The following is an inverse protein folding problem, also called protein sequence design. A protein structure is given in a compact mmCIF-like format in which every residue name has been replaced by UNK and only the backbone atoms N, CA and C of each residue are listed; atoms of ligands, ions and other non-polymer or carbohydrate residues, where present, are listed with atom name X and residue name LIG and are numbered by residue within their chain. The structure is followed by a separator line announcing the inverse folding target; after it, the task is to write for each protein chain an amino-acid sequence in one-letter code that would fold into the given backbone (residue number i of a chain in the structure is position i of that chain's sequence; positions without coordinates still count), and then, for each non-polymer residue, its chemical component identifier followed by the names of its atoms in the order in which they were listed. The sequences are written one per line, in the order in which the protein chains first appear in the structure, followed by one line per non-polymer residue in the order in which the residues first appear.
data_IF_325394759515
#
_entry.id   IF_325394759515
#
_cell.length_a   1.000
_cell.length_b   1.000
_cell.length_c   1.000
_cell.angle_alpha   90.00
_cell.angle_beta   90.00
_cell.angle_gamma   90.00
#
_symmetry.space_group_name_H-M   'P 1'
#
loop_
_entity.id
_entity.type
_entity.pdbx_description
1 polymer ?
#
# COMPACT_ATOMS: atom_id res chain seq x y z
N UNK A 1 -13.27 -25.90 55.22
CA UNK A 1 -12.52 -24.04 55.78
C UNK A 1 -12.10 -22.87 55.32
N UNK A 2 -12.81 -21.99 54.80
CA UNK A 2 -11.89 -21.64 53.35
C UNK A 2 -11.70 -19.37 54.13
N UNK A 3 -10.88 -19.19 54.08
CA UNK A 3 -10.12 -18.11 54.35
C UNK A 3 -10.86 -17.04 53.39
N UNK A 4 -11.38 -15.60 54.42
CA UNK A 4 -12.25 -14.71 53.75
C UNK A 4 -10.80 -13.81 53.15
N UNK A 5 -10.72 -13.34 51.81
CA UNK A 5 -9.84 -12.55 50.93
C UNK A 5 -10.31 -10.98 51.40
N UNK A 6 -9.47 -10.42 51.53
CA UNK A 6 -9.65 -8.81 51.98
C UNK A 6 -10.00 -7.80 50.57
N UNK A 7 -10.44 -6.96 50.68
CA UNK A 7 -10.84 -6.07 49.67
C UNK A 7 -9.54 -5.17 49.39
N UNK A 8 -8.64 -5.02 48.19
CA UNK A 8 -8.27 -4.02 48.00
C UNK A 8 -8.64 -2.59 47.73
N UNK A 9 -7.94 -1.35 48.78
CA UNK A 9 -8.75 -0.30 48.23
C UNK A 9 -8.17 0.20 46.63
N UNK A 10 -8.83 1.01 45.92
CA UNK A 10 -8.55 1.88 44.71
C UNK A 10 -8.29 3.25 45.58
N UNK A 11 -6.92 3.49 45.05
CA UNK A 11 -6.21 5.37 45.34
C UNK A 11 -7.08 5.38 43.51
N UNK A 12 -8.22 6.78 43.77
CA UNK A 12 -8.12 7.42 42.96
C UNK A 12 -7.25 8.30 42.93
N UNK A 13 -6.38 8.78 41.90
CA UNK A 13 -5.43 9.55 41.78
C UNK A 13 -5.90 10.87 40.55
N UNK A 14 -6.68 11.48 41.55
CA UNK A 14 -7.16 12.95 41.08
C UNK A 14 -6.01 13.61 40.41
N UNK A 15 -5.73 14.37 39.46
CA UNK A 15 -5.02 15.14 38.59
C UNK A 15 -5.37 16.23 38.29
N UNK A 16 -5.69 17.87 39.05
CA UNK A 16 -6.28 18.83 38.57
C UNK A 16 -5.26 19.13 37.85
N UNK A 17 -5.21 20.10 36.36
CA UNK A 17 -4.71 20.91 36.04
C UNK A 17 -5.61 22.07 35.91
N UNK A 18 -5.95 23.02 36.10
CA UNK A 18 -6.22 24.37 35.78
C UNK A 18 -5.30 25.10 35.55
N UNK A 19 -5.78 26.12 34.41
CA UNK A 19 -4.71 27.41 34.18
C UNK A 19 -4.60 27.55 32.84
N UNK A 20 -5.99 27.74 31.59
CA UNK A 20 -6.02 29.28 31.96
C UNK A 20 -4.88 30.21 31.54
N UNK A 21 -4.74 30.68 30.15
CA UNK A 21 -4.27 31.42 29.01
C UNK A 21 -4.90 32.09 27.91
N UNK A 22 -6.24 32.64 27.92
CA UNK A 22 -6.96 33.58 26.71
C UNK A 22 -5.62 34.28 26.51
N UNK A 23 -5.42 34.62 24.90
CA UNK A 23 -5.21 35.95 24.35
C UNK A 23 -5.26 35.98 22.99
N UNK A 24 -6.39 36.32 22.78
CA UNK A 24 -6.61 38.04 21.33
C UNK A 24 -5.91 37.00 20.46
N UNK A 25 -6.62 36.42 19.40
CA UNK A 25 -7.32 38.03 18.10
C UNK A 25 -6.19 38.92 18.18
N UNK A 26 -5.86 38.67 16.70
CA UNK A 26 -6.41 40.42 15.57
C UNK A 26 -5.26 39.52 14.46
N UNK A 27 -6.26 39.85 13.26
CA UNK A 27 -6.53 39.67 11.76
C UNK A 27 -5.35 40.87 11.42
N UNK A 28 -4.04 40.26 10.51
CA UNK A 28 -4.02 41.09 10.20
C UNK A 28 -3.45 40.43 8.48
N UNK A 29 -4.80 40.42 7.26
CA UNK A 29 -4.46 40.70 6.11
C UNK A 29 -4.03 41.15 5.35
N UNK A 30 -2.40 41.39 5.13
CA UNK A 30 -1.88 42.01 4.30
C UNK A 30 -1.99 41.60 2.70
N UNK A 31 -2.94 42.06 2.22
CA UNK A 31 -3.19 41.99 0.91
C UNK A 31 -2.55 42.72 0.10
N UNK A 32 -1.20 42.79 -0.45
CA UNK A 32 -0.72 43.49 -1.29
C UNK A 32 -1.15 43.05 -2.80
N UNK A 33 -1.93 44.09 -3.23
CA UNK A 33 -2.19 43.78 -4.24
C UNK A 33 -1.26 44.37 -5.28
N UNK A 34 -0.21 44.07 -5.97
CA UNK A 34 0.69 44.28 -7.01
C UNK A 34 0.12 44.20 -8.25
N UNK A 35 -0.40 45.35 -8.93
CA UNK A 35 -0.27 45.62 -10.22
C UNK A 35 -0.61 45.07 -11.31
N UNK A 36 -1.71 43.67 -12.18
CA UNK A 36 -1.64 43.23 -13.20
C UNK A 36 -1.29 44.42 -14.38
N UNK A 37 0.13 44.64 -15.38
CA UNK A 37 -0.12 45.31 -16.28
C UNK A 37 -0.89 44.58 -17.30
N UNK A 38 -1.61 44.71 -18.05
CA UNK A 38 -2.22 44.30 -19.36
C UNK A 38 -0.98 43.69 -20.07
N UNK A 39 -0.49 42.49 -20.62
CA UNK A 39 0.33 42.78 -21.56
C UNK A 39 -0.25 42.50 -23.08
N UNK A 40 -0.01 43.81 -23.84
CA UNK A 40 -0.61 43.79 -24.83
C UNK A 40 0.13 42.41 -26.12
N UNK A 41 -0.62 42.59 -26.74
CA UNK A 41 -0.14 40.99 -27.36
C UNK A 41 0.15 41.87 -28.83
N UNK A 42 1.69 41.79 -29.31
CA UNK A 42 1.95 41.84 -30.47
C UNK A 42 1.55 40.93 -31.83
N UNK A 43 0.26 41.23 -32.70
CA UNK A 43 0.27 40.09 -33.63
C UNK A 43 1.43 39.97 -34.19
N UNK A 44 1.42 38.36 -34.78
CA UNK A 44 2.20 37.91 -35.88
C UNK A 44 2.01 38.26 -37.52
N UNK A 45 2.99 38.66 -38.19
CA UNK A 45 2.06 38.53 -39.60
C UNK A 45 1.64 37.22 -40.19
N UNK A 46 0.40 37.50 -41.03
CA UNK A 46 0.43 36.49 -41.83
C UNK A 46 1.49 35.72 -42.57
N UNK A 47 2.18 34.42 -42.28
CA UNK A 47 2.86 33.78 -42.90
C UNK A 47 2.10 32.38 -43.50
N UNK A 48 2.25 32.65 -44.75
CA UNK A 48 2.45 31.38 -46.11
C UNK A 48 2.19 30.00 -45.60
N UNK A 49 0.95 29.65 -45.88
CA UNK A 49 0.94 27.70 -46.30
C UNK A 49 2.03 27.57 -47.15
N UNK A 50 3.02 26.93 -46.52
CA UNK A 50 3.73 25.68 -46.64
C UNK A 50 3.41 24.40 -46.45
N UNK A 51 2.45 23.68 -47.27
CA UNK A 51 2.39 22.13 -47.19
C UNK A 51 3.12 21.15 -45.86
N UNK A 52 2.57 20.57 -45.58
CA UNK A 52 3.52 19.95 -44.57
C UNK A 52 3.87 18.87 -45.24
N UNK A 53 5.39 18.35 -45.12
CA UNK A 53 6.33 17.09 -45.14
C UNK A 53 5.76 15.99 -44.17
N UNK A 54 5.79 14.61 -44.44
CA UNK A 54 5.12 13.77 -43.79
C UNK A 54 5.82 13.45 -41.97
N UNK A 55 5.37 14.37 -40.90
CA UNK A 55 5.85 13.79 -40.06
C UNK A 55 5.90 12.17 -39.34
N UNK A 56 7.18 11.47 -39.84
CA UNK A 56 7.22 10.17 -39.14
C UNK A 56 7.24 10.24 -37.65
N UNK A 57 5.41 9.49 -37.36
CA UNK A 57 5.19 9.07 -35.95
C UNK A 57 6.50 8.75 -35.41
N UNK A 58 6.38 9.57 -33.87
CA UNK A 58 7.04 9.26 -32.94
C UNK A 58 6.25 7.43 -32.40
N UNK A 59 7.46 7.21 -31.92
CA UNK A 59 6.85 5.61 -31.09
C UNK A 59 5.48 6.02 -30.10
N UNK A 60 4.53 5.50 -30.26
CA UNK A 60 3.58 5.45 -28.76
C UNK A 60 4.53 4.93 -27.82
N UNK A 61 3.66 5.19 -26.22
CA UNK A 61 4.54 4.81 -25.53
C UNK A 61 4.31 3.61 -25.48
N UNK A 62 5.42 2.83 -25.08
CA UNK A 62 5.46 0.86 -24.67
C UNK A 62 4.24 1.27 -23.58
N UNK A 63 3.10 0.55 -23.80
CA UNK A 63 2.28 -0.14 -22.67
C UNK A 63 2.70 -1.10 -22.03
N UNK A 64 2.85 -0.95 -20.74
CA UNK A 64 3.42 -1.63 -19.58
C UNK A 64 2.46 -3.13 -19.69
N UNK A 65 3.07 -4.17 -20.32
CA UNK A 65 2.08 -5.05 -20.37
C UNK A 65 1.54 -5.85 -18.84
N UNK A 66 0.67 -5.40 -18.16
CA UNK A 66 -0.07 -6.40 -17.29
C UNK A 66 -0.32 -7.32 -17.28
N UNK A 67 -0.28 -8.66 -16.52
CA UNK A 67 -0.28 -9.47 -16.44
C UNK A 67 -1.77 -10.12 -16.71
N UNK A 68 -2.28 -10.81 -17.53
CA UNK A 68 -3.73 -11.21 -17.78
C UNK A 68 -4.66 -11.87 -17.29
N UNK A 69 -3.60 -12.16 -16.34
CA UNK A 69 -4.46 -13.05 -15.18
C UNK A 69 -3.94 -12.75 -13.88
N UNK A 70 -4.93 -13.09 -12.78
CA UNK A 70 -4.31 -13.03 -11.26
C UNK A 70 -3.42 -14.09 -10.96
N UNK A 71 -2.58 -13.65 -9.84
CA UNK A 71 -1.30 -14.30 -9.75
C UNK A 71 -0.57 -13.90 -8.33
N UNK A 72 0.05 -14.91 -7.53
CA UNK A 72 0.64 -14.09 -6.18
C UNK A 72 1.48 -12.91 -6.20
N UNK A 73 1.30 -12.33 -5.25
CA UNK A 73 2.61 -11.17 -4.88
C UNK A 73 3.49 -12.00 -3.81
N UNK A 74 4.58 -12.90 -4.66
CA UNK A 74 5.09 -13.43 -3.37
C UNK A 74 6.76 -12.51 -3.33
N UNK A 75 6.85 -12.48 -1.66
CA UNK A 75 8.56 -11.87 -1.37
C UNK A 75 9.29 -12.49 -1.90
N UNK A 76 10.41 -11.89 -2.28
CA UNK A 76 11.56 -12.41 -3.30
C UNK A 76 12.37 -13.59 -2.37
N UNK A 77 12.61 -13.21 -0.90
CA UNK A 77 13.55 -14.03 0.07
C UNK A 77 12.68 -14.80 0.96
N UNK A 78 12.71 -15.65 0.85
CA UNK A 78 11.95 -17.02 1.63
C UNK A 78 11.70 -16.47 3.32
N UNK A 79 12.77 -15.72 3.94
CA UNK A 79 12.98 -15.41 5.23
C UNK A 79 13.06 -16.87 5.90
N UNK A 80 12.18 -17.24 6.88
CA UNK A 80 12.33 -18.32 7.30
C UNK A 80 10.85 -19.39 6.87
N UNK A 81 10.50 -19.38 6.11
CA UNK A 81 9.70 -19.92 5.20
C UNK A 81 9.69 -20.45 3.79
N UNK A 82 10.29 -21.88 3.91
CA UNK A 82 11.01 -22.70 2.32
C UNK A 82 10.05 -22.75 1.07
N UNK A 83 8.61 -22.54 1.81
CA UNK A 83 7.49 -22.34 0.44
C UNK A 83 7.49 -20.62 0.09
N UNK A 84 8.43 -19.87 0.35
CA UNK A 84 8.11 -18.14 0.71
C UNK A 84 7.14 -18.02 1.24
N UNK A 85 6.50 -16.35 1.40
CA UNK A 85 5.52 -15.59 2.05
C UNK A 85 4.84 -15.06 0.93
N UNK A 86 3.38 -14.61 0.35
CA UNK A 86 2.81 -14.11 -0.05
C UNK A 86 2.08 -13.37 0.62
N UNK A 87 1.57 -12.31 -0.38
CA UNK A 87 0.13 -11.45 0.46
C UNK A 87 -0.93 -12.28 0.31
N UNK A 88 -1.59 -12.30 1.56
CA UNK A 88 -3.07 -12.86 1.88
C UNK A 88 -3.65 -12.47 2.63
N UNK A 89 -5.35 -12.74 2.46
CA UNK A 89 -6.59 -12.55 3.23
C UNK A 89 -6.21 -13.43 4.36
N UNK A 90 -6.29 -12.56 5.85
CA UNK A 90 -6.76 -13.78 7.17
C UNK A 90 -7.61 -14.91 6.67
N UNK A 91 -7.62 -16.12 7.64
CA UNK A 91 -8.28 -17.12 7.37
C UNK A 91 -8.73 -17.93 6.46
N UNK A 92 -9.44 -19.15 6.15
CA UNK A 92 -9.89 -20.05 4.86
C UNK A 92 -11.55 -20.63 4.91
N UNK A 93 -12.15 -20.62 4.02
CA UNK A 93 -13.05 -21.36 3.96
C UNK A 93 -14.29 -20.70 4.72
N UNK A 94 -15.14 -21.21 6.10
CA UNK A 94 -15.33 -20.13 6.93
C UNK A 94 -14.95 -19.03 7.70
N UNK A 95 -14.35 -19.41 7.95
CA UNK A 95 -13.31 -18.03 8.59
C UNK A 95 -12.48 -17.01 7.69
N UNK A 96 -12.68 -17.23 6.29
CA UNK A 96 -12.12 -15.96 5.63
C UNK A 96 -12.77 -14.73 6.22
N UNK A 97 -11.52 -13.81 6.33
CA UNK A 97 -12.10 -12.47 7.23
C UNK A 97 -11.40 -11.48 6.30
N UNK A 98 -12.41 -11.20 4.98
CA UNK A 98 -12.16 -10.16 3.83
C UNK A 98 -12.14 -8.52 4.35
N UNK A 99 -12.46 -8.29 5.79
CA UNK A 99 -12.36 -7.04 6.81
C UNK A 99 -11.00 -6.94 7.41
N UNK A 100 -10.54 -8.28 7.79
CA UNK A 100 -8.75 -8.17 8.28
C UNK A 100 -7.92 -7.20 7.42
N UNK A 101 -7.15 -7.29 8.02
CA UNK A 101 -5.55 -6.75 7.70
C UNK A 101 -4.63 -7.72 6.86
N UNK A 102 -4.44 -7.91 5.89
CA UNK A 102 -3.45 -8.95 4.89
C UNK A 102 -2.63 -8.86 5.59
N UNK A 103 -2.21 -10.32 5.31
CA UNK A 103 -1.05 -10.97 6.02
C UNK A 103 0.14 -11.15 4.78
N UNK A 104 1.27 -11.33 5.77
CA UNK A 104 2.04 -12.34 4.45
C UNK A 104 1.99 -13.23 5.40
N UNK A 105 1.66 -14.62 4.04
CA UNK A 105 1.93 -16.18 4.53
C UNK A 105 2.26 -16.79 4.00
N UNK A 106 2.21 -18.42 4.19
CA UNK A 106 2.88 -19.18 3.08
C UNK A 106 2.37 -19.38 2.10
N UNK A 107 2.86 -18.79 0.60
CA UNK A 107 2.20 -19.27 -0.34
C UNK A 107 1.64 -20.28 -0.76
N UNK A 108 0.22 -19.81 -1.17
CA UNK A 108 -0.83 -21.15 -1.57
C UNK A 108 -1.02 -20.99 -3.19
N UNK A 109 -0.78 -21.22 -4.40
CA UNK A 109 -0.72 -21.03 -5.66
C UNK A 109 -2.17 -21.74 -5.97
N UNK A 110 -2.96 -20.72 -6.71
CA UNK A 110 -4.49 -21.09 -7.25
C UNK A 110 -5.48 -20.96 -5.81
N UNK A 111 -5.26 -20.46 -4.75
CA UNK A 111 -6.16 -20.18 -3.63
C UNK A 111 -6.47 -18.93 -3.67
N UNK A 112 -7.76 -18.41 -4.15
CA UNK A 112 -8.54 -16.72 -4.37
C UNK A 112 -8.02 -15.71 -3.30
N UNK A 113 -7.77 -16.58 -2.09
CA UNK A 113 -7.41 -15.79 -0.60
C UNK A 113 -5.93 -15.06 -1.18
N UNK A 114 -5.20 -15.34 -1.99
CA UNK A 114 -3.83 -15.06 -2.32
C UNK A 114 -3.85 -14.55 -3.68
N UNK A 115 -4.77 -14.58 -4.13
CA UNK A 115 -4.82 -14.10 -6.38
C UNK A 115 -4.73 -12.56 -6.28
N UNK A 116 -3.87 -11.80 -6.85
CA UNK A 116 -4.40 -10.49 -7.19
C UNK A 116 -3.62 -9.89 -8.90
N UNK A 117 -4.21 -8.65 -9.25
CA UNK A 117 -4.28 -8.01 -9.87
C UNK A 117 -3.41 -6.98 -9.88
N UNK A 118 -2.39 -6.36 -10.24
CA UNK A 118 -1.61 -5.04 -10.62
C UNK A 118 -1.94 -4.33 -11.20
N UNK A 119 -1.97 -3.11 -11.31
CA UNK A 119 -2.92 -2.41 -12.20
C UNK A 119 -4.35 -2.44 -13.20
N UNK A 120 -5.15 -3.06 -12.22
CA UNK A 120 -6.44 -3.39 -12.09
C UNK A 120 -7.36 -3.17 -10.68
N UNK A 121 -8.34 -2.28 -11.04
CA UNK A 121 -9.37 -2.17 -12.31
C UNK A 121 -9.10 -0.86 -13.17
N UNK A 122 -7.65 0.04 -12.47
CA UNK A 122 -7.52 1.03 -12.68
C UNK A 122 -5.94 1.27 -12.90
N UNK A 123 -4.75 2.10 -12.97
CA UNK A 123 -3.65 1.88 -12.69
C UNK A 123 -3.32 2.51 -11.92
N UNK A 124 -2.21 1.63 -11.26
CA UNK A 124 -1.60 1.71 -9.86
C UNK A 124 -2.35 1.42 -8.60
N UNK A 125 -3.71 0.06 -9.19
CA UNK A 125 -4.95 -0.53 -8.35
C UNK A 125 -4.47 -1.73 -8.06
N UNK A 126 -4.12 -2.61 -7.07
CA UNK A 126 -3.80 -4.07 -6.46
C UNK A 126 -6.02 -4.61 -6.19
N UNK A 127 -6.26 -5.59 -7.15
CA UNK A 127 -7.28 -6.11 -7.28
C UNK A 127 -7.22 -7.76 -6.83
N UNK A 128 -8.19 -8.04 -5.81
CA UNK A 128 -8.56 -9.09 -5.86
C UNK A 128 -9.94 -9.40 -6.95
N UNK A 129 -9.85 -10.69 -7.52
CA UNK A 129 -11.03 -10.75 -8.06
C UNK A 129 -12.02 -11.86 -7.86
N UNK A 130 -11.78 -12.88 -7.15
CA UNK A 130 -12.53 -13.37 -6.38
C UNK A 130 -13.37 -12.99 -5.87
N UNK A 131 -13.37 -11.55 -5.17
CA UNK A 131 -13.66 -11.11 -4.12
C UNK A 131 -14.03 -9.55 -4.26
N UNK A 132 -14.03 -9.23 -5.76
CA UNK A 132 -14.25 -7.61 -6.80
C UNK A 132 -14.26 -6.61 -5.48
N UNK A 133 -12.58 -6.63 -4.89
CA UNK A 133 -12.17 -5.67 -4.07
C UNK A 133 -10.90 -4.87 -4.54
N UNK A 134 -10.31 -4.29 -3.78
CA UNK A 134 -9.21 -3.65 -4.25
C UNK A 134 -8.63 -3.56 -3.08
N UNK A 135 -7.09 -3.39 -2.82
CA UNK A 135 -6.40 -3.23 -1.97
C UNK A 135 -6.18 -1.64 -1.09
N UNK A 136 -6.60 -1.75 0.09
CA UNK A 136 -6.28 -0.33 0.53
C UNK A 136 -5.87 -0.34 1.56
N UNK A 137 -4.65 0.88 1.78
CA UNK A 137 -3.98 1.35 3.03
C UNK A 137 -4.84 1.78 4.19
N UNK A 138 -4.61 1.59 5.18
CA UNK A 138 -5.18 2.47 6.36
C UNK A 138 -4.85 3.61 6.74
N UNK A 139 -3.44 4.18 5.47
CA UNK A 139 -3.46 5.56 6.53
C UNK A 139 -2.00 5.51 5.41
N UNK A 140 -1.51 6.50 5.38
CA UNK A 140 0.15 7.12 4.60
C UNK A 140 1.22 7.74 5.90
N UNK A 141 0.71 6.29 6.61
CA UNK A 141 1.78 6.49 7.97
C UNK A 141 2.47 5.19 8.05
N UNK A 142 4.44 4.95 8.32
CA UNK A 142 4.65 4.09 8.75
C UNK A 142 3.93 3.14 10.18
N UNK A 143 3.86 1.96 9.76
CA UNK A 143 2.34 0.98 10.47
C UNK A 143 1.70 1.05 9.73
N UNK A 144 0.94 1.22 8.76
CA UNK A 144 0.09 1.30 8.05
C UNK A 144 -0.26 -0.18 7.66
N UNK A 145 -1.61 -0.38 7.99
CA UNK A 145 -2.27 -2.17 7.28
C UNK A 145 -2.19 -1.88 6.09
N UNK A 146 -3.03 -2.77 5.28
CA UNK A 146 -3.62 -3.22 4.06
C UNK A 146 -5.06 -3.95 4.43
N UNK A 147 -5.54 -3.62 3.60
CA UNK A 147 -7.20 -4.63 3.60
C UNK A 147 -7.72 -4.62 2.75
N UNK A 148 -8.67 -5.35 2.29
CA UNK A 148 -9.46 -5.15 0.78
C UNK A 148 -11.03 -3.80 1.57
N UNK A 149 -10.81 -3.34 0.39
CA UNK A 149 -12.32 -2.36 -0.18
C UNK A 149 -12.84 -2.25 -1.21
N UNK A 150 -14.49 -1.48 -1.38
CA UNK A 150 -14.58 -1.73 -2.29
C UNK A 150 -13.74 -0.61 -3.53
N UNK A 151 -12.97 -1.03 -4.28
CA UNK A 151 -12.61 -0.44 -5.98
C UNK A 151 -13.25 0.91 -5.96
N UNK A 152 -12.26 1.78 -5.26
CA UNK A 152 -12.59 3.28 -5.58
C UNK A 152 -11.33 3.88 -6.49
N UNK A 153 -11.82 5.42 -6.81
CA UNK A 153 -10.60 6.22 -7.27
C UNK A 153 -10.16 7.03 -5.55
N UNK A 154 -9.18 6.15 -4.99
CA UNK A 154 -8.85 6.78 -3.82
C UNK A 154 -7.15 6.70 -3.76
N UNK A 155 -6.68 7.86 -3.36
CA UNK A 155 -5.02 7.78 -2.85
C UNK A 155 -4.61 6.75 -2.60
N UNK A 156 -5.21 5.93 -1.55
CA UNK A 156 -4.72 4.79 -0.88
C UNK A 156 -5.03 3.30 -1.31
N UNK A 157 -5.37 3.72 -2.56
CA UNK A 157 -5.85 2.25 -3.04
C UNK A 157 -4.44 2.88 -4.57
N UNK A 158 -3.54 3.49 -4.41
CA UNK A 158 -2.74 3.63 -5.52
C UNK A 158 -1.37 3.21 -5.07
N UNK A 159 -0.73 2.33 -5.82
CA UNK A 159 0.56 1.64 -5.61
C UNK A 159 1.38 1.65 -6.51
N UNK A 160 2.55 1.60 -6.84
CA UNK A 160 3.32 1.64 -7.84
C UNK A 160 4.68 0.31 -7.50
N UNK A 161 4.48 -0.70 -8.49
CA UNK A 161 5.70 -1.56 -8.86
C UNK A 161 6.76 -1.16 -9.09
N UNK A 162 8.02 -1.01 -8.47
CA UNK A 162 9.30 -0.46 -9.25
C UNK A 162 10.12 -1.78 -9.99
N UNK A 163 10.62 -0.69 -10.92
CA UNK A 163 12.15 -1.41 -11.41
C UNK A 163 13.05 -2.42 -10.41
N UNK A 164 12.65 -2.36 -9.05
CA UNK A 164 13.69 -3.14 -8.19
C UNK A 164 12.70 -4.24 -7.56
N UNK A 165 11.40 -4.51 -7.51
CA UNK A 165 10.53 -4.90 -7.17
C UNK A 165 9.87 -4.58 -5.93
N UNK A 166 9.77 -3.55 -5.25
CA UNK A 166 9.44 -2.67 -4.73
C UNK A 166 7.75 -2.41 -4.97
N UNK A 167 6.94 -2.61 -3.53
CA UNK A 167 5.29 -2.03 -3.61
C UNK A 167 5.58 -0.86 -3.07
N UNK A 168 5.50 0.53 -3.49
CA UNK A 168 5.39 1.50 -3.08
C UNK A 168 3.79 1.99 -2.81
N UNK A 169 2.91 2.57 -1.52
CA UNK A 169 1.83 3.40 -1.23
C UNK A 169 2.67 5.04 -2.33
N UNK A 170 1.19 4.85 -3.66
CA UNK A 170 2.03 5.90 -4.52
C UNK A 170 2.20 7.71 -4.04
N UNK A 171 0.94 7.68 -2.95
CA UNK A 171 1.13 8.51 -2.23
C UNK A 171 2.29 8.82 -1.09
N UNK A 172 3.34 8.92 -1.14
CA UNK A 172 4.82 9.09 0.33
C UNK A 172 4.26 9.75 1.21
N UNK A 173 5.07 10.37 2.22
CA UNK A 173 4.44 10.81 3.10
C UNK A 173 5.88 12.29 3.01
N UNK A 174 5.69 12.82 4.21
CA UNK A 174 6.72 13.87 4.66
C UNK A 174 8.42 13.26 4.84
N UNK A 175 8.38 12.62 5.61
CA UNK A 175 9.34 11.46 5.82
C UNK A 175 10.11 10.30 5.00
N UNK A 176 9.75 10.13 3.82
CA UNK A 176 9.73 9.29 2.87
C UNK A 176 8.73 8.18 2.38
N UNK A 177 9.15 7.59 1.43
CA UNK A 177 7.83 6.53 0.40
C UNK A 177 8.25 4.81 1.25
N UNK A 178 6.66 4.78 1.42
CA UNK A 178 6.04 3.62 2.00
C UNK A 178 6.29 2.58 1.15
N UNK A 179 6.72 1.53 1.69
CA UNK A 179 7.25 0.29 0.98
C UNK A 179 6.11 -0.96 1.34
N UNK A 180 5.42 -1.54 0.86
CA UNK A 180 4.69 -3.05 1.45
C UNK A 180 5.73 -4.11 1.78
N UNK A 181 5.93 -4.41 3.05
CA UNK A 181 7.11 -4.93 4.31
C UNK A 181 6.36 -6.23 4.70
N UNK A 182 6.93 -7.00 4.68
CA UNK A 182 6.81 -8.42 6.27
C UNK A 182 7.33 -8.05 6.86
N UNK A 183 6.79 -8.40 8.20
CA UNK A 183 7.16 -7.84 9.56
C UNK A 183 8.34 -8.54 10.25
N UNK A 184 9.07 -8.06 10.62
CA UNK A 184 10.58 -8.49 11.23
C UNK A 184 10.49 -9.93 12.20
N UNK A 185 9.01 -10.30 12.79
CA UNK A 185 8.63 -11.48 13.86
C UNK A 185 9.24 -12.43 13.14
N UNK A 186 9.50 -13.72 13.50
CA UNK A 186 9.36 -15.25 13.33
C UNK A 186 8.23 -15.60 12.82
N UNK A 187 8.05 -16.04 11.68
CA UNK A 187 6.58 -16.67 11.13
C UNK A 187 5.97 -17.50 12.51
N UNK A 188 4.72 -16.70 12.09
CA UNK A 188 3.75 -17.63 13.70
C UNK A 188 3.27 -18.85 13.09
N UNK A 189 3.10 -20.25 13.38
CA UNK A 189 2.72 -21.01 12.82
C UNK A 189 0.88 -21.38 12.68
N UNK A 190 0.42 -21.63 11.65
CA UNK A 190 -0.83 -21.31 11.71
C UNK A 190 -1.83 -22.53 11.15
N UNK A 191 -1.00 -23.87 11.52
CA UNK A 191 -1.65 -25.17 11.55
C UNK A 191 -1.14 -25.60 9.77
N UNK A 192 -1.54 -27.21 9.67
CA UNK A 192 -0.78 -27.66 8.73
C UNK A 192 0.30 -28.23 8.68
N UNK A 193 1.64 -29.00 8.08
CA UNK A 193 3.22 -29.06 7.68
C UNK A 193 3.31 -27.49 6.94
N UNK A 194 4.11 -26.67 7.79
CA UNK A 194 4.99 -25.33 7.30
C UNK A 194 3.75 -24.40 6.48
N UNK A 195 3.05 -24.12 7.44
CA UNK A 195 2.06 -22.87 7.47
C UNK A 195 2.44 -21.93 7.92
N UNK A 196 3.39 -20.56 7.86
CA UNK A 196 3.77 -19.91 9.03
C UNK A 196 2.74 -18.61 8.18
N UNK A 197 2.45 -17.35 9.30
CA UNK A 197 2.33 -15.90 8.65
C UNK A 197 3.16 -15.40 9.46
N UNK A 198 3.12 -13.57 9.12
CA UNK A 198 3.72 -12.34 9.51
C UNK A 198 2.66 -11.55 9.02
N UNK A 199 3.01 -10.39 9.94
CA UNK A 199 2.49 -9.07 9.54
C UNK A 199 3.01 -8.61 8.49
N UNK A 200 1.88 -7.72 7.47
CA UNK A 200 2.42 -6.92 6.38
C UNK A 200 1.80 -5.41 6.59
N UNK A 201 2.58 -4.70 6.46
CA UNK A 201 2.51 -3.28 6.65
C UNK A 201 3.02 -2.16 6.00
N UNK A 202 2.90 -0.89 5.86
CA UNK A 202 3.31 -0.31 4.78
C UNK A 202 4.82 0.80 5.81
N UNK A 203 6.07 0.62 5.13
CA UNK A 203 7.04 1.06 6.13
C UNK A 203 7.60 1.80 5.40
N UNK A 204 9.01 2.93 6.34
CA UNK A 204 9.63 3.67 5.57
C UNK A 204 10.93 2.58 4.74
N UNK A 205 10.93 2.99 3.23
CA UNK A 205 11.53 2.45 2.32
C UNK A 205 12.86 2.14 2.95
N UNK A 206 13.47 3.56 3.21
CA UNK A 206 14.90 3.34 3.61
C UNK A 206 15.30 3.25 5.03
N UNK A 207 14.17 2.35 5.96
CA UNK A 207 14.52 1.98 7.33
C UNK A 207 14.37 0.62 7.26
N UNK A 208 14.10 0.01 6.36
CA UNK A 208 13.69 -1.35 6.25
C UNK A 208 14.97 -2.68 5.20
N UNK A 209 15.17 -3.40 5.66
CA UNK A 209 15.93 -4.67 4.48
C UNK A 209 14.80 -4.88 3.99
N UNK A 210 16.08 -4.80 2.60
CA UNK A 210 15.31 -5.71 1.01
C UNK A 210 14.65 -6.70 1.33
N UNK A 211 15.40 -7.70 1.89
CA UNK A 211 15.00 -9.06 2.38
C UNK A 211 13.65 -8.75 2.78
N UNK A 212 13.12 -8.27 2.97
CA UNK A 212 11.24 -7.89 3.29
C UNK A 212 10.36 -7.15 2.66
N UNK A 213 10.81 -6.20 1.64
CA UNK A 213 10.18 -5.25 0.75
C UNK A 213 10.33 -5.81 -1.02
N UNK A 214 11.14 -7.02 -1.40
CA UNK A 214 10.89 -6.89 -2.83
C UNK A 214 10.18 -8.17 -2.84
N UNK A 215 9.65 -7.71 -3.99
CA UNK A 215 8.41 -8.86 -4.52
C UNK A 215 8.94 -9.03 -5.98
N UNK A 216 8.02 -10.81 -6.13
CA UNK A 216 7.52 -10.71 -8.03
C UNK A 216 5.99 -10.55 -7.85
N UNK A 217 6.05 -10.36 -8.77
CA UNK A 217 4.14 -9.87 -8.83
C UNK A 217 3.99 -10.68 -9.98
N UNK A 218 2.72 -11.57 -9.68
CA UNK A 218 2.34 -12.12 -11.01
C UNK A 218 3.31 -13.87 -11.36
N UNK A 219 3.47 -13.91 -9.88
CA UNK A 219 4.69 -14.94 -10.06
C UNK A 219 3.71 -16.39 -10.36
N UNK A 220 4.02 -17.31 -11.96
CA UNK A 220 3.51 -18.62 -12.05
C UNK A 220 3.28 -19.53 -10.61
N UNK A 221 2.44 -20.45 -10.72
CA UNK A 221 2.16 -21.29 -10.01
C UNK A 221 3.59 -22.02 -9.67
N UNK A 222 4.28 -21.76 -8.36
CA UNK A 222 5.48 -22.29 -7.77
C UNK A 222 4.79 -23.89 -7.63
N UNK A 223 5.11 -24.79 -8.98
CA UNK A 223 5.08 -25.61 -8.96
C UNK A 223 5.75 -26.40 -8.20
N UNK A 224 5.87 -26.87 -6.95
CA UNK A 224 6.27 -27.47 -5.12
C UNK A 224 6.83 -28.93 -6.69
N UNK A 225 8.22 -28.46 -6.30
CA UNK A 225 9.45 -29.59 -6.57
C UNK A 225 10.49 -29.24 -7.74
N UNK A 226 11.02 -29.58 -8.10
CA UNK A 226 12.34 -29.83 -8.61
C UNK A 226 13.50 -29.77 -7.72
N UNK A 227 14.34 -30.76 -7.11
CA UNK A 227 15.08 -31.83 -6.17
C UNK A 227 15.84 -31.13 -5.47
#
# INVERSE_FOLDING_TARGET
MAKPLEPRHFQVFSRACQGFFLCLATLFLAACQLAIQPLESPSPPAVVDESPTPVEAAPEPTEVSVPASPGLIQLLDPLDEPEFYCVDVPGFGRSLNLQGALTAHTCKPGADDEMFLFNSPAVGQISMPAYDLCVEASGEEPGSTLQLAGCADAPLQRFRYDDNGQIRLEQGTADGELCLTVGPEPGEPTGGPSHLRRTLTLENCSQIEETRTLWTVGSPNVTAGEP
#
